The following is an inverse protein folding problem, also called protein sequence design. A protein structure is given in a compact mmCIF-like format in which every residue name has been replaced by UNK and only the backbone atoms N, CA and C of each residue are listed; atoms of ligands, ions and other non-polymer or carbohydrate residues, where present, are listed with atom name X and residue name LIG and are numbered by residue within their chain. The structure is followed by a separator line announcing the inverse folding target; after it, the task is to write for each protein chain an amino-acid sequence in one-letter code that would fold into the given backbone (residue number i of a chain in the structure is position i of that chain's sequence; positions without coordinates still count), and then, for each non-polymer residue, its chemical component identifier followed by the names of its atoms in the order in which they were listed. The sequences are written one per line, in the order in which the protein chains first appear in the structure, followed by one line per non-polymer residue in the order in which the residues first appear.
data_IF_487960727785
#
_entry.id   IF_487960727785
#
_cell.length_a   1.000
_cell.length_b   1.000
_cell.length_c   1.000
_cell.angle_alpha   90.00
_cell.angle_beta   90.00
_cell.angle_gamma   90.00
#
_symmetry.space_group_name_H-M   'P 1'
#
loop_
_entity.id
_entity.type
_entity.pdbx_description
1 polymer ?
#
# COMPACT_ATOMS: atom_id res chain seq x y z
N UNK A 1 11.47 -12.90 13.44
CA UNK A 1 10.23 -13.70 13.76
C UNK A 1 9.64 -13.71 12.16
N UNK A 2 8.63 -14.77 11.71
CA UNK A 2 7.73 -14.70 10.75
C UNK A 2 6.73 -13.53 10.93
N UNK A 3 6.27 -12.78 10.24
CA UNK A 3 4.54 -12.34 10.27
C UNK A 3 3.68 -13.17 11.40
N UNK A 4 3.28 -12.35 12.16
CA UNK A 4 2.69 -12.90 13.07
C UNK A 4 1.13 -12.40 12.83
N UNK A 5 0.30 -12.65 12.47
CA UNK A 5 -1.35 -12.31 12.08
C UNK A 5 -1.65 -11.80 13.36
N UNK A 6 -1.65 -10.53 13.53
CA UNK A 6 -2.66 -10.11 14.11
C UNK A 6 -4.18 -11.09 14.59
N UNK A 7 -4.43 -10.77 15.71
CA UNK A 7 -5.80 -11.75 15.46
C UNK A 7 -7.15 -11.00 15.06
N UNK A 8 -7.07 -9.56 15.10
CA UNK A 8 -8.20 -8.89 14.24
C UNK A 8 -7.94 -8.33 12.96
N UNK A 9 -6.82 -8.22 12.40
CA UNK A 9 -6.44 -7.52 11.49
C UNK A 9 -5.84 -8.45 10.18
N UNK A 10 -6.19 -9.02 9.01
CA UNK A 10 -5.70 -9.40 7.99
C UNK A 10 -4.73 -8.47 6.98
N UNK A 11 -3.74 -9.00 7.14
CA UNK A 11 -2.96 -7.82 5.74
C UNK A 11 -2.92 -8.39 4.58
N UNK A 12 -2.41 -7.69 4.12
CA UNK A 12 -2.19 -7.74 2.36
C UNK A 12 -0.62 -8.71 1.94
N UNK A 13 -0.43 -9.29 3.41
CA UNK A 13 1.29 -9.98 3.22
C UNK A 13 0.86 -11.42 2.97
N UNK A 14 1.13 -11.78 1.93
CA UNK A 14 1.61 -13.74 1.94
C UNK A 14 2.46 -14.18 2.85
N UNK A 15 2.54 -15.86 3.32
CA UNK A 15 3.73 -16.24 3.76
C UNK A 15 4.97 -15.52 3.36
N UNK A 16 4.97 -15.29 1.59
CA UNK A 16 6.23 -15.33 1.14
C UNK A 16 6.69 -13.53 1.50
N UNK A 17 5.84 -12.52 1.90
CA UNK A 17 5.87 -11.01 1.78
C UNK A 17 5.42 -10.49 3.57
N UNK A 18 6.69 -11.04 3.93
CA UNK A 18 6.59 -10.93 5.51
C UNK A 18 7.02 -9.89 6.27
N UNK A 19 7.95 -9.15 4.94
CA UNK A 19 8.86 -8.28 5.75
C UNK A 19 8.35 -6.42 5.20
N UNK A 20 9.10 -5.86 5.64
CA UNK A 20 8.93 -4.21 5.07
C UNK A 20 9.58 -4.07 3.63
N UNK A 21 8.83 -4.13 2.41
CA UNK A 21 8.56 -3.50 1.34
C UNK A 21 7.83 -3.02 0.66
N UNK A 22 7.97 -2.46 -0.59
CA UNK A 22 7.54 -1.71 -1.53
C UNK A 22 7.00 -2.44 -2.59
N UNK A 23 5.26 -2.33 -2.82
CA UNK A 23 4.66 -2.95 -4.01
C UNK A 23 5.02 -2.31 -5.29
N UNK A 24 5.30 -2.41 -5.94
CA UNK A 24 4.85 -1.45 -7.73
C UNK A 24 3.62 -2.12 -8.44
N UNK A 25 3.40 -1.16 -8.78
CA UNK A 25 2.15 -0.91 -10.12
C UNK A 25 2.99 -1.98 -10.96
N UNK A 26 2.66 -3.53 -12.12
CA UNK A 26 3.35 -4.38 -12.71
C UNK A 26 4.28 -3.82 -14.13
N UNK A 27 3.84 -2.13 -14.39
CA UNK A 27 4.25 -1.46 -15.27
C UNK A 27 5.37 -0.34 -14.70
N UNK A 28 5.26 -0.21 -14.02
CA UNK A 28 6.53 0.37 -12.69
C UNK A 28 7.88 0.02 -12.88
N UNK A 29 8.80 0.28 -13.87
CA UNK A 29 9.93 0.01 -14.79
C UNK A 29 11.34 -0.02 -13.78
N UNK A 30 10.92 0.84 -12.14
CA UNK A 30 11.66 0.81 -10.93
C UNK A 30 12.92 1.91 -11.50
N UNK A 31 12.93 2.63 -12.47
CA UNK A 31 14.11 3.53 -12.56
C UNK A 31 14.43 4.44 -11.91
N UNK A 32 14.02 4.77 -10.53
CA UNK A 32 13.94 5.93 -9.71
C UNK A 32 15.63 5.32 -8.93
N UNK A 33 15.85 6.03 -9.58
CA UNK A 33 17.65 6.32 -8.94
C UNK A 33 17.71 7.62 -7.73
N UNK A 34 17.27 7.48 -6.19
CA UNK A 34 17.65 7.86 -5.45
C UNK A 34 18.89 8.52 -4.88
N UNK A 35 19.44 9.75 -4.40
CA UNK A 35 21.21 10.02 -4.13
C UNK A 35 21.82 9.22 -3.09
N UNK A 36 23.04 8.43 -3.48
CA UNK A 36 23.34 7.95 -2.46
C UNK A 36 23.33 8.42 -0.81
N UNK A 37 23.56 7.66 -0.13
CA UNK A 37 23.56 8.01 1.25
C UNK A 37 22.56 8.07 2.02
N UNK A 38 21.49 8.27 1.31
CA UNK A 38 19.97 8.79 1.50
C UNK A 38 19.40 6.94 1.91
N UNK A 39 19.37 6.86 3.00
CA UNK A 39 17.82 5.79 3.34
C UNK A 39 16.76 6.14 3.21
N UNK A 40 16.07 5.61 1.75
CA UNK A 40 14.80 5.72 1.42
C UNK A 40 14.10 4.66 2.32
N UNK A 41 13.17 5.42 2.70
CA UNK A 41 12.19 4.61 3.80
C UNK A 41 11.73 3.45 2.16
N UNK A 42 12.15 1.97 2.90
CA UNK A 42 11.55 0.76 1.85
C UNK A 42 12.02 0.57 0.96
N UNK A 43 13.80 0.60 0.96
CA UNK A 43 14.48 0.07 -0.05
C UNK A 43 14.12 -1.80 -0.60
N UNK A 44 13.75 -2.37 -0.36
CA UNK A 44 13.20 -3.31 -0.56
C UNK A 44 12.18 -3.82 -1.40
N UNK A 45 12.05 -3.73 -2.11
CA UNK A 45 10.92 -4.36 -3.28
C UNK A 45 11.00 -5.58 -3.50
N UNK A 46 8.86 -5.26 -3.48
CA UNK A 46 8.51 -6.74 -3.57
C UNK A 46 8.47 -7.61 -5.01
N UNK A 47 8.62 -8.97 -4.87
CA UNK A 47 8.49 -9.47 -5.82
C UNK A 47 6.68 -9.10 -6.99
N UNK A 48 6.27 -9.19 -5.70
CA UNK A 48 4.52 -9.15 -6.03
C UNK A 48 4.01 -7.01 -7.15
N UNK A 49 3.63 -7.63 -7.61
CA UNK A 49 2.75 -6.30 -8.42
C UNK A 49 1.62 -5.87 -8.09
N UNK A 50 1.11 -4.95 -8.44
CA UNK A 50 -0.12 -4.70 -8.29
C UNK A 50 -0.43 -4.13 -9.37
N UNK A 51 -1.94 -4.44 -9.74
CA UNK A 51 -2.58 -4.30 -11.13
C UNK A 51 -3.66 -2.86 -11.38
N UNK A 52 -4.74 -3.21 -9.83
CA UNK A 52 -5.37 -2.15 -9.81
C UNK A 52 -4.78 -0.92 -8.66
N UNK A 53 -4.66 0.12 -8.74
CA UNK A 53 -4.47 0.87 -7.57
C UNK A 53 -5.46 1.18 -6.16
N UNK A 54 -5.61 -0.11 -5.57
CA UNK A 54 -6.75 -0.19 -4.85
C UNK A 54 -5.66 -1.93 -3.65
N UNK A 55 -6.03 -0.86 -2.49
CA UNK A 55 -5.20 -1.62 -1.25
C UNK A 55 -6.62 -2.38 -0.14
N UNK A 56 -6.44 -3.08 0.53
CA UNK A 56 -7.38 -3.04 1.53
C UNK A 56 -6.82 -4.50 2.55
N UNK A 57 -7.41 -4.15 3.52
CA UNK A 57 -7.70 -5.47 4.64
C UNK A 57 -8.80 -5.74 5.64
N UNK A 58 -8.76 -6.67 6.30
CA UNK A 58 -9.72 -6.87 7.16
C UNK A 58 -9.63 -6.57 8.32
N UNK A 59 -10.83 -5.76 9.00
CA UNK A 59 -10.25 -5.66 10.73
C UNK A 59 -11.77 -5.88 11.28
N UNK A 60 -11.96 -7.08 12.16
CA UNK A 60 -12.89 -7.78 13.23
C UNK A 60 -14.34 -7.18 12.43
N UNK A 61 -14.28 -8.25 10.97
CA UNK A 61 -15.66 -8.01 10.51
C UNK A 61 -15.76 -7.36 9.11
N UNK A 62 -14.96 -6.34 9.30
CA UNK A 62 -14.98 -4.81 8.57
C UNK A 62 -13.85 -4.91 7.07
N UNK A 63 -14.09 -4.52 6.44
CA UNK A 63 -12.68 -4.33 5.21
C UNK A 63 -12.27 -2.65 5.41
N UNK A 64 -11.29 -2.41 5.23
CA UNK A 64 -10.78 -1.43 4.90
C UNK A 64 -9.84 -0.93 3.73
N UNK A 65 -10.29 -0.19 2.87
CA UNK A 65 -10.05 -0.57 1.49
C UNK A 65 -9.68 1.68 1.00
N UNK A 66 -8.04 1.12 0.49
CA UNK A 66 -7.81 2.65 -0.34
C UNK A 66 -7.59 2.44 -1.60
N UNK A 67 -7.92 3.96 -2.17
CA UNK A 67 -8.32 3.36 -3.81
C UNK A 67 -8.11 4.60 -4.16
N UNK A 68 -6.73 4.40 -5.34
CA UNK A 68 -6.19 5.82 -6.10
C UNK A 68 -7.19 5.83 -7.65
N UNK A 69 -6.99 7.05 -7.97
CA UNK A 69 -7.43 7.44 -9.26
C UNK A 69 -6.32 7.13 -10.50
N UNK A 70 -5.24 6.68 -10.01
CA UNK A 70 -4.15 6.27 -11.38
C UNK A 70 -2.69 5.47 -10.52
N UNK A 71 -2.43 4.71 -11.04
CA UNK A 71 -1.03 3.99 -11.37
C UNK A 71 0.09 4.56 -10.94
N UNK A 72 0.58 5.66 -12.14
CA UNK A 72 1.42 6.42 -12.16
C UNK A 72 2.18 7.01 -10.58
N UNK A 73 3.35 6.44 -10.52
CA UNK A 73 3.80 7.01 -9.36
C UNK A 73 3.16 6.38 -8.31
N UNK A 74 2.09 5.77 -8.08
CA UNK A 74 1.60 5.61 -6.93
C UNK A 74 2.21 4.37 -6.39
N UNK A 75 3.21 3.83 -5.42
CA UNK A 75 3.46 2.57 -4.68
C UNK A 75 3.16 2.55 -3.35
N UNK A 76 2.82 1.28 -2.86
CA UNK A 76 2.42 1.08 -1.81
C UNK A 76 3.77 -0.02 -0.94
N UNK A 77 3.80 0.90 0.31
CA UNK A 77 4.98 0.76 0.80
C UNK A 77 4.27 -0.16 2.23
N UNK A 78 4.60 -1.19 2.51
CA UNK A 78 3.60 -2.08 3.28
C UNK A 78 4.97 -2.86 4.69
N UNK A 79 4.53 -2.32 5.67
CA UNK A 79 5.18 -2.18 6.58
C UNK A 79 5.05 -3.59 7.62
N UNK A 80 5.14 -4.55 8.00
CA UNK A 80 4.24 -5.27 9.05
C UNK A 80 5.09 -5.07 10.19
N UNK A 81 6.14 -4.52 10.43
CA UNK A 81 6.48 -3.88 11.46
C UNK A 81 5.94 -2.84 12.52
N UNK A 82 5.65 -2.29 11.31
CA UNK A 82 4.83 -1.14 11.41
C UNK A 82 5.67 0.00 12.14
N UNK A 83 5.10 1.15 12.64
CA UNK A 83 5.72 1.86 13.41
C UNK A 83 5.32 2.38 14.71
N UNK A 84 5.33 0.76 15.27
CA UNK A 84 5.58 0.62 16.96
C UNK A 84 5.54 -1.02 17.07
N UNK A 85 6.23 -1.06 17.79
CA UNK A 85 6.44 -2.09 18.48
C UNK A 85 5.90 -2.05 20.33
N UNK A 86 5.05 -2.77 20.83
CA UNK A 86 5.26 -2.92 21.94
C UNK A 86 5.92 -4.02 22.28
N UNK A 87 6.91 -3.62 22.86
CA UNK A 87 7.67 -5.13 23.50
C UNK A 87 7.00 -5.57 24.54
N UNK A 88 6.19 -5.11 25.30
CA UNK A 88 5.99 -5.67 26.72
C UNK A 88 4.66 -6.72 25.63
N UNK A 89 4.08 -6.31 24.99
CA UNK A 89 2.96 -7.28 24.44
C UNK A 89 3.03 -7.91 23.13
N UNK A 90 4.50 -7.88 22.89
CA UNK A 90 4.98 -8.47 21.26
C UNK A 90 4.04 -8.50 20.25
N UNK A 91 3.28 -7.07 20.38
CA UNK A 91 2.81 -6.89 18.97
C UNK A 91 3.42 -5.80 18.26
N UNK A 92 3.33 -5.63 16.65
CA UNK A 92 3.37 -5.13 16.03
C UNK A 92 2.28 -4.08 15.53
N UNK A 93 2.25 -2.84 15.15
CA UNK A 93 1.19 -1.93 14.34
C UNK A 93 1.92 -2.38 12.80
N UNK A 94 0.99 -2.99 11.84
CA UNK A 94 1.17 -3.13 10.52
C UNK A 94 0.13 -1.44 10.29
N UNK A 95 1.77 -0.67 9.29
CA UNK A 95 1.50 0.44 8.60
C UNK A 95 1.15 0.27 6.78
N UNK A 96 0.58 0.79 6.29
CA UNK A 96 0.19 1.43 5.20
C UNK A 96 1.08 2.37 4.87
N UNK A 97 1.82 2.33 3.81
CA UNK A 97 2.45 4.02 3.79
C UNK A 97 2.39 4.04 1.93
N UNK A 98 1.53 5.04 1.59
CA UNK A 98 1.57 5.25 -0.10
C UNK A 98 2.74 6.20 -0.16
N UNK A 99 3.46 6.13 -1.14
CA UNK A 99 4.25 6.99 -1.99
C UNK A 99 3.49 7.44 -3.48
N UNK A 100 3.27 8.81 -3.93
CA UNK A 100 3.36 9.35 -4.79
C UNK A 100 5.27 10.36 -5.24
N UNK A 101 5.08 9.63 -6.16
CA UNK A 101 6.82 9.73 -6.73
C UNK A 101 6.51 10.70 -8.11
N UNK A 102 7.16 11.98 -8.20
CA UNK A 102 7.21 12.32 -9.25
C UNK A 102 8.72 12.51 -9.34
N UNK A 103 9.17 11.45 -10.91
CA UNK A 103 10.50 11.37 -11.24
C UNK A 103 11.57 12.59 -11.39
N UNK A 104 10.73 13.61 -11.89
CA UNK A 104 11.31 14.66 -12.60
C UNK A 104 10.43 15.42 -12.78
N UNK A 105 10.52 16.55 -10.95
CA UNK A 105 9.25 17.45 -10.97
C UNK A 105 9.71 18.74 -11.76
N UNK A 106 8.65 19.39 -12.25
CA UNK A 106 9.25 20.71 -12.95
C UNK A 106 8.86 21.84 -12.18
N UNK A 107 9.49 23.18 -11.93
CA UNK A 107 9.22 23.84 -11.65
C UNK A 107 8.11 24.75 -11.99
N UNK A 108 6.72 25.07 -10.91
CA UNK A 108 5.52 25.92 -10.79
C UNK A 108 4.61 25.40 -11.30
N UNK A 109 4.99 23.84 -11.71
CA UNK A 109 3.90 22.67 -12.36
C UNK A 109 3.26 21.93 -10.75
N UNK A 110 2.19 21.76 -11.27
CA UNK A 110 0.95 20.93 -10.08
C UNK A 110 1.04 19.56 -10.28
N UNK A 111 1.42 18.98 -9.50
CA UNK A 111 0.92 17.13 -9.52
C UNK A 111 0.14 16.91 -8.36
N UNK A 112 -0.79 16.11 -8.47
CA UNK A 112 -1.65 15.73 -7.99
C UNK A 112 -2.57 14.12 -7.85
N UNK A 113 -2.99 13.60 -7.12
CA UNK A 113 -3.84 12.54 -7.26
C UNK A 113 -5.01 12.36 -6.31
N UNK A 114 -5.70 11.88 -6.99
CA UNK A 114 -7.68 11.84 -6.05
C UNK A 114 -7.52 10.17 -5.06
N UNK A 115 -8.04 10.23 -3.86
CA UNK A 115 -7.63 8.97 -3.27
C UNK A 115 -9.39 8.96 -2.22
N UNK A 116 -9.38 7.64 -2.44
CA UNK A 116 -10.94 7.85 -1.73
C UNK A 116 -10.56 6.26 -1.04
N UNK A 117 -10.70 6.51 0.54
CA UNK A 117 -10.82 5.77 1.99
C UNK A 117 -12.54 4.86 1.85
N UNK A 118 -12.71 3.76 2.27
CA UNK A 118 -13.44 3.15 2.38
C UNK A 118 -13.55 2.01 3.93
N UNK A 119 -14.43 1.99 4.56
CA UNK A 119 -14.82 1.41 5.66
C UNK A 119 -15.97 0.85 5.43
N UNK A 120 -16.07 -0.41 5.28
CA UNK A 120 -17.38 -1.08 5.27
C UNK A 120 -17.52 -2.34 5.91
N UNK A 121 -18.34 -2.88 5.60
CA UNK A 121 -18.51 -4.35 6.19
C UNK A 121 -18.02 -4.96 5.43
N UNK A 122 -17.55 -6.27 5.74
CA UNK A 122 -16.43 -7.18 5.32
C UNK A 122 -17.23 -7.61 3.74
N UNK A 123 -16.70 -7.69 2.69
CA UNK A 123 -16.88 -8.05 1.46
C UNK A 123 -15.95 -8.70 0.85
N UNK A 124 -16.14 -9.07 -0.96
CA UNK A 124 -15.87 -10.34 -1.29
C UNK A 124 -14.72 -9.08 -2.29
N UNK A 125 -14.13 -9.95 -2.72
CA UNK A 125 -12.79 -8.92 -3.63
C UNK A 125 -13.29 -8.14 -4.98
N UNK A 126 -14.51 -9.19 -5.16
CA UNK A 126 -15.30 -8.90 -6.68
C UNK A 126 -15.80 -7.78 -6.59
N UNK A 127 -16.61 -7.59 -5.27
CA UNK A 127 -17.73 -6.50 -5.21
C UNK A 127 -16.54 -4.98 -4.77
N UNK A 128 -15.12 -4.80 -4.28
CA UNK A 128 -14.45 -4.19 -3.70
C UNK A 128 -14.29 -3.50 -5.32
N UNK A 129 -14.00 -4.57 -6.23
CA UNK A 129 -13.02 -3.81 -7.21
C UNK A 129 -14.43 -3.13 -8.00
N UNK A 130 -15.41 -4.08 -7.98
CA UNK A 130 -16.71 -3.18 -8.45
C UNK A 130 -16.74 -1.77 -8.25
N UNK A 131 -16.43 -1.77 -6.78
CA UNK A 131 -16.69 -0.46 -6.09
C UNK A 131 -15.78 0.84 -6.38
N UNK A 132 -14.44 0.46 -6.73
CA UNK A 132 -13.52 0.92 -7.23
C UNK A 132 -13.63 1.67 -8.79
N UNK A 133 -14.26 0.68 -9.78
CA UNK A 133 -14.39 0.89 -10.89
C UNK A 133 -15.59 1.97 -11.13
N UNK A 134 -16.71 2.10 -10.45
CA UNK A 134 -17.52 3.00 -10.33
C UNK A 134 -17.33 4.21 -10.30
N UNK A 135 -16.07 4.02 -8.69
CA UNK A 135 -15.85 5.34 -8.47
C UNK A 135 -14.97 6.05 -9.53
N UNK A 136 -14.25 4.98 -10.13
CA UNK A 136 -12.81 5.87 -11.03
C UNK A 136 -13.66 6.40 -12.40
N UNK A 137 -15.21 5.70 -12.70
CA UNK A 137 -15.88 5.96 -13.98
C UNK A 137 -16.56 7.25 -13.52
N UNK A 138 -16.79 8.48 -12.24
CA UNK A 138 -17.36 9.17 -11.98
C UNK A 138 -16.21 10.25 -11.51
N UNK A 139 -14.86 10.29 -11.66
CA UNK A 139 -13.56 11.25 -11.45
C UNK A 139 -13.60 12.09 -12.78
#
# INVERSE_FOLDING_TARGET
PAYQPQPLWTQHCTPFHNRDATVLHREDKQALTFAAGRDTLYKSLSFLRYHHPLFYGHHDGLMWAVMFDRTEGIRLAHSPSGGGVNAALQTTNPAWDFQFIVPRPEVMKEYSFKVRTVLRPRCSRDELLEEYKQWKANL
#
